data_IF_372654723472
#
_entry.id   IF_372654723472
#
_cell.length_a   1.000
_cell.length_b   1.000
_cell.length_c   1.000
_cell.angle_alpha   90.00
_cell.angle_beta   90.00
_cell.angle_gamma   90.00
#
_symmetry.space_group_name_H-M   'P 1'
#
loop_
_entity.id
_entity.type
_entity.pdbx_description
1 polymer ?
#
# COMPACT_ATOMS: atom_id res chain seq x y z
N UNK A 1 -3.65 -2.91 8.31
CA UNK A 1 -4.30 -3.23 9.63
C UNK A 1 -5.50 -3.89 9.38
N UNK A 2 -5.50 -5.24 9.46
CA UNK A 2 -6.65 -5.72 9.40
C UNK A 2 -7.91 -6.25 10.27
N UNK A 3 -6.86 -5.43 11.59
CA UNK A 3 -8.07 -5.98 12.57
C UNK A 3 -9.15 -4.91 12.85
N UNK A 4 -10.47 -5.35 13.34
CA UNK A 4 -11.43 -4.70 13.28
C UNK A 4 -11.00 -3.85 15.00
N UNK A 5 -11.20 -2.49 14.73
CA UNK A 5 -11.52 -1.55 15.29
C UNK A 5 -13.03 -1.09 15.87
N UNK A 6 -13.28 -1.57 17.64
CA UNK A 6 -14.35 -1.00 17.57
C UNK A 6 -15.04 0.62 17.76
N UNK A 7 -14.03 1.10 18.18
CA UNK A 7 -14.28 2.83 17.79
C UNK A 7 -14.22 3.51 16.05
N UNK A 8 -14.28 2.60 15.57
CA UNK A 8 -14.02 2.97 13.89
C UNK A 8 -15.18 1.96 13.28
N UNK A 9 -16.22 3.04 13.28
CA UNK A 9 -16.72 2.06 11.78
C UNK A 9 -16.35 1.60 10.62
N UNK A 10 -17.28 0.40 10.51
CA UNK A 10 -16.70 -0.59 9.32
C UNK A 10 -15.26 -0.63 9.50
N UNK A 11 -14.61 -0.73 10.09
CA UNK A 11 -12.46 -1.36 10.39
C UNK A 11 -12.98 -2.65 10.49
N UNK A 12 -11.84 -3.43 10.18
CA UNK A 12 -11.54 -4.65 9.92
C UNK A 12 -11.75 -4.89 7.98
N UNK A 13 -11.19 -6.41 8.38
CA UNK A 13 -11.28 -7.28 6.61
C UNK A 13 -12.19 -8.27 7.01
N UNK A 14 -12.81 -9.10 6.63
CA UNK A 14 -13.71 -10.36 7.03
C UNK A 14 -12.28 -11.62 6.66
N UNK A 15 -11.24 -11.17 6.75
CA UNK A 15 -10.43 -12.11 7.00
C UNK A 15 -9.38 -11.86 7.73
N UNK A 16 -8.22 -12.55 8.37
CA UNK A 16 -7.21 -12.02 9.66
C UNK A 16 -5.87 -11.87 8.11
N UNK A 17 -4.87 -11.37 8.70
CA UNK A 17 -3.76 -11.17 7.54
C UNK A 17 -3.14 -12.29 7.55
N UNK A 18 -2.88 -13.41 8.04
CA UNK A 18 -2.81 -14.66 7.90
C UNK A 18 -2.48 -15.46 6.42
N UNK A 19 -4.15 -15.34 6.19
CA UNK A 19 -4.51 -16.21 5.19
C UNK A 19 -3.91 -15.37 3.57
N UNK A 20 -3.59 -14.34 4.03
CA UNK A 20 -2.90 -13.41 3.02
C UNK A 20 -1.43 -13.18 2.64
N UNK A 21 -0.74 -14.04 3.70
CA UNK A 21 1.26 -13.51 3.97
C UNK A 21 1.72 -14.47 2.90
N UNK A 22 1.02 -15.47 2.38
CA UNK A 22 1.71 -16.18 1.02
C UNK A 22 1.46 -15.44 -0.16
N UNK A 23 1.04 -14.50 -0.01
CA UNK A 23 0.73 -13.61 -1.56
C UNK A 23 1.51 -12.45 -0.93
N UNK A 24 1.89 -11.77 0.48
CA UNK A 24 2.55 -10.89 0.55
C UNK A 24 4.29 -11.27 0.26
N UNK A 25 4.49 -12.50 0.87
CA UNK A 25 6.00 -13.27 0.08
C UNK A 25 5.96 -13.19 -1.14
N UNK A 26 5.20 -13.19 -1.81
CA UNK A 26 4.89 -13.25 -3.37
C UNK A 26 5.10 -11.82 -4.27
N UNK A 27 4.56 -10.97 -3.72
CA UNK A 27 4.61 -9.44 -3.58
C UNK A 27 5.81 -8.95 -3.38
N UNK A 28 6.54 -8.87 -2.20
CA UNK A 28 7.98 -9.04 -2.00
C UNK A 28 8.89 -9.67 -3.24
N UNK A 29 8.82 -10.66 -3.67
CA UNK A 29 9.43 -10.87 -5.31
C UNK A 29 8.79 -9.92 -6.16
N UNK A 30 7.95 -9.73 -6.45
CA UNK A 30 7.84 -8.73 -7.41
C UNK A 30 8.14 -7.08 -7.27
N UNK A 31 8.21 -6.72 -5.93
CA UNK A 31 8.39 -5.40 -5.65
C UNK A 31 9.87 -5.28 -5.39
N UNK A 32 10.39 -6.39 -5.43
CA UNK A 32 11.97 -6.37 -5.05
C UNK A 32 12.30 -6.10 -3.68
N UNK A 33 11.58 -6.34 -2.49
CA UNK A 33 11.49 -6.13 -1.28
C UNK A 33 12.61 -6.23 -0.26
N UNK A 34 13.29 -7.96 -0.69
CA UNK A 34 13.82 -8.79 -0.29
C UNK A 34 12.79 -9.84 0.50
N UNK A 35 13.33 -10.57 1.99
CA UNK A 35 12.68 -11.22 2.16
C UNK A 35 11.34 -10.64 3.09
N UNK A 36 10.23 -11.49 3.38
CA UNK A 36 8.85 -11.08 3.51
C UNK A 36 9.13 -11.12 5.81
N UNK A 37 10.30 -10.44 6.07
CA UNK A 37 10.63 -10.44 7.25
C UNK A 37 10.57 -8.65 8.06
N UNK A 38 10.16 -8.67 8.69
CA UNK A 38 9.76 -7.16 9.47
C UNK A 38 10.51 -6.65 10.83
N UNK A 39 10.98 -8.36 11.40
CA UNK A 39 12.11 -8.27 12.54
C UNK A 39 12.89 -7.54 12.58
N UNK A 40 13.56 -6.81 13.24
CA UNK A 40 14.87 -5.45 13.82
C UNK A 40 15.78 -6.60 13.70
N UNK A 41 15.47 -7.72 14.81
CA UNK A 41 16.56 -9.17 15.04
C UNK A 41 17.31 -9.61 13.50
N UNK A 42 16.36 -10.09 12.83
CA UNK A 42 16.89 -11.05 11.64
C UNK A 42 16.89 -10.00 9.96
N UNK A 43 15.99 -8.90 10.46
CA UNK A 43 16.22 -8.09 8.59
C UNK A 43 17.47 -6.99 9.35
N UNK A 44 17.82 -6.95 10.25
CA UNK A 44 19.13 -6.19 10.53
C UNK A 44 19.78 -6.49 11.63
N UNK A 45 20.88 -7.94 11.14
CA UNK A 45 21.80 -8.15 12.36
C UNK A 45 22.55 -7.81 12.75
N UNK A 46 22.84 -7.55 13.35
CA UNK A 46 23.67 -6.93 14.55
C UNK A 46 22.82 -5.07 15.00
N UNK A 47 22.28 -4.84 14.67
CA UNK A 47 21.43 -3.70 14.97
C UNK A 47 20.66 -3.95 16.48
N UNK A 48 20.98 -2.86 17.40
CA UNK A 48 20.77 -2.59 18.76
C UNK A 48 18.91 -3.15 18.66
N UNK A 49 18.36 -3.81 19.82
CA UNK A 49 17.11 -3.93 20.17
C UNK A 49 16.15 -3.01 19.71
N UNK A 50 17.06 -2.02 20.48
CA UNK A 50 15.65 -0.55 20.58
C UNK A 50 16.64 0.47 19.80
N UNK A 51 15.86 1.19 19.04
CA UNK A 51 16.21 2.51 17.71
C UNK A 51 17.11 3.63 19.37
N UNK A 52 16.23 3.76 20.43
CA UNK A 52 16.70 4.90 21.62
C UNK A 52 17.18 4.17 22.40
N UNK A 53 19.01 4.36 22.45
CA UNK A 53 19.59 3.37 23.41
C UNK A 53 18.67 4.05 25.31
N UNK A 54 18.81 2.90 26.09
CA UNK A 54 17.95 3.17 27.45
C UNK A 54 16.46 3.38 27.31
N UNK A 55 15.78 3.64 25.95
CA UNK A 55 14.15 3.09 25.58
C UNK A 55 13.91 1.97 25.81
N UNK A 56 12.65 1.48 26.89
CA UNK A 56 11.87 0.75 26.88
C UNK A 56 10.78 0.63 26.41
N UNK A 57 10.36 0.16 25.43
CA UNK A 57 9.17 -0.50 25.32
C UNK A 57 7.77 -0.36 26.33
N UNK A 58 6.49 -0.16 25.59
CA UNK A 58 5.91 -0.14 26.50
C UNK A 58 3.84 0.54 25.35
N UNK A 59 3.64 1.77 25.97
CA UNK A 59 2.46 2.24 25.08
C UNK A 59 3.07 2.26 23.43
N UNK A 60 4.63 2.54 23.54
CA UNK A 60 5.33 3.26 22.15
C UNK A 60 6.86 1.91 21.92
N UNK A 61 6.82 1.51 21.02
CA UNK A 61 8.16 0.60 20.72
C UNK A 61 8.68 0.78 19.86
N UNK A 62 9.90 0.48 19.51
CA UNK A 62 11.19 1.09 18.58
C UNK A 62 11.52 -0.20 17.53
N UNK A 63 11.20 -1.46 17.90
CA UNK A 63 11.16 -2.65 17.23
C UNK A 63 10.91 -3.08 15.97
N UNK A 64 9.75 -2.26 15.44
CA UNK A 64 9.55 -1.77 13.98
C UNK A 64 10.11 -1.65 12.92
N UNK A 65 9.86 -1.81 11.89
CA UNK A 65 10.73 -1.67 10.97
C UNK A 65 9.98 -0.94 9.43
N UNK A 66 10.15 -0.55 8.32
CA UNK A 66 9.58 -0.58 6.86
C UNK A 66 10.82 -0.68 6.15
N UNK A 67 10.01 -1.49 4.69
CA UNK A 67 11.26 -2.35 3.87
C UNK A 67 10.88 -1.10 2.75
N UNK A 68 11.98 -0.93 1.98
CA UNK A 68 11.94 -0.22 0.52
C UNK A 68 12.61 -0.65 -0.09
N UNK A 69 11.81 -0.70 -1.34
CA UNK A 69 12.44 -2.30 -2.52
C UNK A 69 13.33 -0.60 -3.19
N UNK A 70 14.31 -0.69 -3.71
CA UNK A 70 15.30 -0.41 -4.83
C UNK A 70 14.19 0.22 -5.63
N UNK A 71 14.67 1.52 -6.16
CA UNK A 71 13.40 2.79 -6.76
C UNK A 71 13.44 1.83 -7.82
N UNK A 72 12.61 0.41 -7.47
CA UNK A 72 11.95 -0.30 -8.32
C UNK A 72 11.16 0.13 -9.68
N UNK A 73 11.33 0.18 -11.35
CA UNK A 73 10.77 0.95 -12.37
C UNK A 73 10.15 -0.46 -12.99
N UNK A 74 9.06 -0.45 -12.36
CA UNK A 74 8.37 -1.95 -12.99
C UNK A 74 8.05 -1.61 -14.54
N UNK A 75 7.79 -0.48 -15.17
CA UNK A 75 7.80 -0.37 -16.64
C UNK A 75 9.59 -0.84 -17.36
N UNK A 76 10.56 -0.43 -16.64
CA UNK A 76 11.74 -1.10 -17.07
C UNK A 76 12.02 -2.68 -16.74
N UNK A 77 11.62 -2.84 -15.41
CA UNK A 77 11.97 -4.54 -15.12
C UNK A 77 11.00 -5.58 -15.89
N UNK A 78 10.11 -5.19 -16.09
CA UNK A 78 8.73 -5.90 -16.33
C UNK A 78 8.91 -6.16 -18.00
N UNK A 79 8.91 -4.82 -18.82
CA UNK A 79 8.79 -4.87 -20.27
C UNK A 79 9.16 -6.05 -20.97
N UNK A 80 10.45 -6.21 -20.17
CA UNK A 80 11.34 -7.90 -21.48
C UNK A 80 10.05 -8.80 -21.34
N UNK A 81 9.89 -9.24 -20.34
CA UNK A 81 8.85 -9.78 -20.22
C UNK A 81 7.58 -9.77 -20.96
N UNK A 82 6.92 -8.50 -20.57
CA UNK A 82 5.46 -8.35 -21.26
C UNK A 82 5.85 -8.21 -22.69
N UNK A 83 6.69 -7.66 -23.40
CA UNK A 83 6.73 -7.81 -24.62
C UNK A 83 7.11 -9.02 -25.53
N UNK A 84 8.01 -10.07 -24.59
CA UNK A 84 8.34 -11.50 -25.31
C UNK A 84 7.38 -12.48 -24.63
N UNK A 85 5.83 -12.16 -24.19
CA UNK A 85 5.29 -13.14 -23.91
C UNK A 85 4.40 -13.23 -25.14
N UNK A 86 3.94 -14.45 -25.82
CA UNK A 86 3.18 -14.94 -27.30
C UNK A 86 1.77 -15.12 -26.79
N UNK A 87 1.23 -14.98 -25.33
CA UNK A 87 0.04 -15.23 -24.73
C UNK A 87 -0.15 -14.14 -24.38
N UNK A 88 -0.18 -12.88 -24.31
CA UNK A 88 -0.03 -11.55 -23.88
C UNK A 88 -0.17 -10.97 -24.54
N UNK A 89 -1.19 -9.85 -24.81
CA UNK A 89 -1.04 -8.80 -25.69
C UNK A 89 -1.27 -7.20 -24.42
N UNK A 90 -0.72 -6.13 -25.13
CA UNK A 90 -0.42 -4.93 -23.97
C UNK A 90 -0.83 -3.51 -24.79
N UNK A 91 -2.08 -2.92 -24.57
CA UNK A 91 -2.58 -2.06 -25.59
C UNK A 91 -2.40 -0.64 -24.22
N UNK A 92 -1.47 0.27 -25.16
CA UNK A 92 -0.93 1.38 -24.67
C UNK A 92 -2.04 2.30 -25.10
N UNK A 93 -1.80 3.68 -24.28
CA UNK A 93 -3.03 5.07 -25.00
C UNK A 93 -4.82 3.88 -25.01
N UNK A 94 -5.06 3.37 -23.90
CA UNK A 94 -5.94 2.65 -24.41
C UNK A 94 -6.61 2.60 -23.19
N UNK A 95 -7.39 3.35 -22.71
CA UNK A 95 -8.04 3.90 -21.28
C UNK A 95 -9.67 3.04 -21.63
N UNK A 96 -9.73 2.40 -20.25
CA UNK A 96 -11.19 1.62 -19.67
C UNK A 96 -12.00 2.82 -19.39
N UNK A 97 -13.29 3.16 -20.28
CA UNK A 97 -14.18 4.31 -19.96
C UNK A 97 -15.48 4.02 -19.54
N UNK A 98 -15.82 2.97 -20.00
CA UNK A 98 -16.91 2.18 -19.33
C UNK A 98 -16.83 0.33 -19.00
N UNK A 99 -17.85 -0.26 -17.91
CA UNK A 99 -17.68 -2.04 -17.88
C UNK A 99 -18.94 -2.01 -18.55
N UNK A 100 -19.19 -3.02 -19.22
CA UNK A 100 -20.64 -3.31 -19.87
C UNK A 100 -21.06 -4.65 -18.79
N UNK A 101 -21.93 -4.67 -17.88
CA UNK A 101 -22.53 -5.77 -17.55
C UNK A 101 -23.52 -6.79 -18.28
N UNK A 102 -23.96 -8.01 -18.26
CA UNK A 102 -24.96 -8.33 -18.54
C UNK A 102 -26.24 -8.25 -18.25
N UNK A 103 -26.88 -8.58 -19.29
CA UNK A 103 -28.46 -7.75 -19.02
C UNK A 103 -29.10 -8.01 -17.46
N UNK A 104 -28.76 -9.12 -16.64
CA UNK A 104 -28.89 -9.59 -15.62
C UNK A 104 -28.12 -8.95 -14.24
N UNK A 105 -26.48 -8.01 -15.10
CA UNK A 105 -25.96 -7.46 -14.00
C UNK A 105 -25.30 -8.16 -13.09
N UNK A 106 -25.08 -9.49 -13.25
CA UNK A 106 -24.46 -10.42 -12.26
C UNK A 106 -22.92 -10.28 -12.68
N UNK A 107 -22.46 -10.52 -14.31
CA UNK A 107 -21.33 -10.50 -14.69
C UNK A 107 -21.00 -9.22 -15.87
N UNK A 108 -19.51 -9.15 -16.29
CA UNK A 108 -19.03 -8.04 -16.81
C UNK A 108 -18.75 -8.85 -18.46
N UNK A 109 -19.59 -8.39 -19.27
CA UNK A 109 -19.84 -9.08 -20.88
C UNK A 109 -18.54 -8.37 -21.27
N UNK A 110 -17.97 -6.89 -21.37
CA UNK A 110 -17.24 -6.52 -21.86
C UNK A 110 -16.54 -5.26 -21.31
N UNK A 111 -15.83 -4.57 -21.78
CA UNK A 111 -14.74 -3.11 -21.36
C UNK A 111 -15.23 -1.87 -22.54
N UNK A 112 -16.09 -1.25 -22.91
CA UNK A 112 -15.39 0.32 -23.51
C UNK A 112 -14.27 0.89 -23.29
N UNK A 113 -13.41 1.23 -24.48
CA UNK A 113 -12.06 1.37 -24.10
C UNK A 113 -11.79 2.39 -25.66
N UNK A 114 -11.90 3.80 -24.79
CA UNK A 114 -11.24 4.98 -25.49
C UNK A 114 -9.69 5.48 -25.68
N UNK A 115 -9.29 5.93 -26.82
CA UNK A 115 -8.00 6.65 -27.19
C UNK A 115 -7.93 7.71 -27.08
N UNK A 116 -6.64 8.31 -26.94
CA UNK A 116 -6.33 9.75 -26.96
C UNK A 116 -6.80 10.37 -28.38
N UNK A 117 -6.55 9.46 -29.69
CA UNK A 117 -7.24 10.05 -31.04
C UNK A 117 -8.15 9.81 -31.07
N UNK A 118 -9.60 9.57 -29.93
CA UNK A 118 -10.91 9.80 -30.29
C UNK A 118 -11.28 8.14 -30.98
N UNK A 119 -10.45 7.16 -30.74
CA UNK A 119 -11.30 5.97 -31.39
C UNK A 119 -11.78 5.24 -29.69
N UNK A 120 -13.07 4.40 -30.55
CA UNK A 120 -13.56 3.55 -29.28
C UNK A 120 -13.74 2.41 -29.74
N UNK A 121 -13.17 1.27 -29.21
CA UNK A 121 -13.53 -0.39 -29.38
C UNK A 121 -13.78 -0.90 -27.92
N UNK A 122 -14.46 -2.17 -28.46
CA UNK A 122 -14.97 -3.27 -26.62
C UNK A 122 -13.72 -4.04 -26.37
N UNK A 123 -13.46 -4.45 -25.70
CA UNK A 123 -12.56 -5.33 -25.53
C UNK A 123 -13.78 -6.49 -24.86
N UNK A 124 -13.78 -7.82 -24.97
CA UNK A 124 -14.05 -9.08 -23.92
C UNK A 124 -13.23 -10.36 -23.86
N UNK A 125 -14.05 -10.52 -22.30
CA UNK A 125 -12.99 -11.65 -22.13
C UNK A 125 -13.92 -12.35 -20.63
N UNK A 126 -13.52 -13.79 -20.57
CA UNK A 126 -14.19 -13.90 -19.64
C UNK A 126 -14.07 -14.01 -18.26
N UNK A 127 -12.94 -13.11 -17.89
CA UNK A 127 -12.47 -12.71 -16.58
C UNK A 127 -12.05 -11.05 -16.92
N UNK A 128 -12.78 -10.56 -16.00
CA UNK A 128 -12.12 -8.78 -16.09
C UNK A 128 -11.43 -8.78 -15.16
N UNK A 129 -10.18 -7.87 -14.81
CA UNK A 129 -9.28 -7.57 -13.64
C UNK A 129 -9.41 -6.35 -13.48
N UNK A 130 -9.71 -5.40 -12.52
CA UNK A 130 -9.52 -4.15 -12.57
C UNK A 130 -8.60 -4.37 -11.47
N UNK A 131 -7.38 -3.11 -12.08
CA UNK A 131 -6.01 -2.97 -11.01
C UNK A 131 -5.53 -1.84 -11.59
N UNK A 132 -6.63 -0.54 -11.57
CA UNK A 132 -5.98 0.77 -11.82
C UNK A 132 -5.86 1.22 -10.77
N UNK A 133 -6.01 0.83 -9.51
CA UNK A 133 -5.60 1.40 -7.94
C UNK A 133 -6.65 1.98 -7.56
N UNK A 134 -7.14 2.37 -6.20
CA UNK A 134 -8.82 2.66 -5.61
C UNK A 134 -9.12 3.52 -6.14
N UNK A 135 -8.45 4.63 -6.42
CA UNK A 135 -9.43 5.63 -7.03
C UNK A 135 -9.85 6.01 -8.15
N UNK A 136 -8.90 5.47 -9.45
CA UNK A 136 -9.46 5.08 -10.64
C UNK A 136 -10.37 3.86 -11.06
N UNK A 137 -10.22 2.39 -10.45
CA UNK A 137 -11.07 1.72 -10.01
C UNK A 137 -12.32 1.82 -9.17
N UNK A 138 -12.48 2.70 -8.54
CA UNK A 138 -13.84 3.22 -8.20
C UNK A 138 -14.45 4.02 -8.77
N UNK A 139 -13.44 5.04 -9.59
CA UNK A 139 -14.13 5.89 -10.74
C UNK A 139 -14.82 5.04 -11.67
N UNK A 140 -13.86 4.28 -12.31
CA UNK A 140 -14.69 3.36 -13.49
C UNK A 140 -15.58 2.89 -12.62
N UNK A 141 -15.88 1.99 -11.93
CA UNK A 141 -17.18 1.40 -11.22
C UNK A 141 -18.27 2.34 -11.27
N UNK A 142 -18.15 3.41 -10.22
CA UNK A 142 -19.00 4.44 -10.18
C UNK A 142 -19.66 5.24 -12.07
N UNK A 143 -18.40 5.31 -13.13
CA UNK A 143 -19.00 5.79 -13.83
C UNK A 143 -19.95 4.67 -14.72
N UNK A 144 -19.83 3.63 -14.35
CA UNK A 144 -20.71 2.17 -15.19
C UNK A 144 -21.57 2.17 -14.54
N UNK A 145 -22.99 3.10 -15.54
CA UNK A 145 -23.83 2.94 -15.19
C UNK A 145 -25.27 2.70 -16.24
N UNK A 146 -24.89 1.92 -17.22
CA UNK A 146 -25.47 1.29 -18.19
C UNK A 146 -26.59 0.47 -17.81
N UNK A 147 -26.51 -0.45 -16.31
CA UNK A 147 -27.71 -1.74 -16.19
C UNK A 147 -27.78 -1.02 -14.78
N UNK A 148 -26.45 -0.59 -13.67
CA UNK A 148 -26.87 0.13 -12.39
C UNK A 148 -27.18 1.73 -12.35
N UNK A 149 -27.52 2.10 -12.16
CA UNK A 149 -27.99 3.78 -12.07
C UNK A 149 -27.18 4.30 -11.04
N UNK A 150 -26.74 3.75 -9.79
CA UNK A 150 -26.04 3.87 -9.08
C UNK A 150 -24.52 3.48 -9.31
N UNK A 151 -24.41 2.77 -10.18
CA UNK A 151 -22.70 2.26 -10.45
C UNK A 151 -22.73 0.49 -9.97
N UNK A 152 -21.32 0.05 -10.92
CA UNK A 152 -21.45 -1.42 -10.57
C UNK A 152 -21.28 -1.43 -9.19
N UNK A 153 -21.63 -2.16 -8.31
CA UNK A 153 -21.58 -3.04 -7.02
C UNK A 153 -21.59 -1.91 -6.01
N UNK A 154 -22.44 -0.99 -6.18
CA UNK A 154 -22.89 0.39 -5.08
C UNK A 154 -24.30 0.27 -5.15
N UNK A 155 -24.67 -0.99 -5.01
CA UNK A 155 -26.35 -1.16 -4.17
C UNK A 155 -26.23 -0.99 -2.73
N UNK A 156 -25.28 -0.73 -1.63
CA UNK A 156 -25.50 -0.27 -0.79
C UNK A 156 -25.07 0.87 -0.55
N UNK A 157 -24.15 1.79 -1.60
CA UNK A 157 -24.06 3.35 -1.36
C UNK A 157 -22.51 3.44 -0.86
N UNK A 158 -21.60 2.10 -0.65
CA UNK A 158 -20.28 2.55 0.22
C UNK A 158 -19.06 2.79 -0.50
N UNK A 159 -19.60 2.15 -2.36
CA UNK A 159 -18.41 2.73 -3.16
C UNK A 159 -18.14 3.85 -3.37
N UNK A 160 -16.76 4.11 -3.00
CA UNK A 160 -16.28 5.61 -3.03
C UNK A 160 -16.23 6.23 -1.60
N UNK A 161 -17.01 5.39 -0.19
CA UNK A 161 -16.99 6.14 0.87
C UNK A 161 -15.75 5.85 1.48
N UNK A 162 -15.48 6.09 2.48
CA UNK A 162 -14.51 5.96 3.57
C UNK A 162 -12.89 5.99 2.65
N UNK A 163 -13.19 7.06 1.98
CA UNK A 163 -11.21 6.84 1.67
C UNK A 163 -10.62 7.60 2.61
N UNK A 164 -9.60 6.96 2.92
CA UNK A 164 -8.29 7.16 3.89
C UNK A 164 -7.13 7.40 3.26
N UNK A 165 -6.34 8.61 3.47
CA UNK A 165 -4.77 9.03 3.32
C UNK A 165 -4.10 8.98 4.13
N UNK A 166 -3.03 9.00 4.11
CA UNK A 166 -1.58 9.59 5.01
C UNK A 166 -1.74 10.96 5.42
N UNK A 167 -2.19 11.21 6.78
CA UNK A 167 -1.63 13.25 7.08
C UNK A 167 -0.47 12.39 7.87
N UNK A 168 0.33 13.77 7.00
CA UNK A 168 1.87 13.65 7.54
C UNK A 168 2.08 14.97 8.15
N UNK A 169 3.05 15.39 9.34
CA UNK A 169 3.21 16.36 9.88
C UNK A 169 4.67 16.22 10.54
N UNK A 170 5.39 17.04 10.89
CA UNK A 170 6.55 17.52 11.81
C UNK A 170 5.24 17.71 13.33
N UNK A 171 5.47 16.54 14.16
CA UNK A 171 4.96 16.81 15.32
C UNK A 171 5.35 17.43 16.79
N UNK A 172 7.12 17.09 16.75
CA UNK A 172 8.15 17.86 17.55
C UNK A 172 9.63 17.71 16.93
N UNK A 173 10.36 18.43 17.73
CA UNK A 173 11.74 18.23 17.39
C UNK A 173 12.52 17.33 18.60
N UNK A 174 13.35 16.44 18.43
CA UNK A 174 14.07 15.60 19.25
C UNK A 174 15.81 15.91 19.74
N UNK A 175 15.99 16.54 20.85
CA UNK A 175 17.32 16.97 21.12
C UNK A 175 18.02 15.44 21.51
N UNK A 176 18.97 15.11 20.65
CA UNK A 176 19.59 13.61 21.02
C UNK A 176 21.04 13.73 22.11
N UNK A 177 20.92 13.40 23.16
CA UNK A 177 21.81 13.71 24.81
C UNK A 177 23.60 13.07 23.82
N UNK A 178 24.24 13.84 24.04
CA UNK A 178 25.81 13.63 22.99
C UNK A 178 26.05 11.93 23.58
N UNK A 179 26.95 11.36 22.29
CA UNK A 179 27.45 10.01 22.48
C UNK A 179 26.64 9.55 22.03
N UNK A 180 25.09 9.42 22.28
CA UNK A 180 24.38 8.25 21.65
C UNK A 180 23.69 7.59 20.19
N UNK A 181 24.34 6.59 19.77
CA UNK A 181 24.25 6.40 18.72
C UNK A 181 22.76 6.13 18.18
N UNK A 182 22.09 6.69 17.79
CA UNK A 182 20.67 6.31 17.24
C UNK A 182 20.87 5.59 15.54
N UNK A 183 19.95 4.27 15.79
CA UNK A 183 19.41 4.21 14.27
C UNK A 183 18.67 4.21 13.61
N UNK A 184 18.68 5.44 12.87
CA UNK A 184 16.97 6.04 12.35
C UNK A 184 17.07 6.31 11.06
N UNK A 185 18.40 6.05 10.50
CA UNK A 185 18.83 6.12 9.09
C UNK A 185 18.03 5.37 8.26
N UNK A 186 18.49 5.19 6.58
CA UNK A 186 18.19 3.90 6.05
C UNK A 186 19.39 3.15 6.04
N UNK A 187 19.41 1.75 6.39
CA UNK A 187 20.22 0.63 6.76
C UNK A 187 20.04 -0.59 5.50
N UNK A 188 21.02 -1.28 4.58
CA UNK A 188 20.97 -2.33 4.68
C UNK A 188 20.64 -3.68 4.98
N UNK A 189 19.65 -4.13 4.69
CA UNK A 189 19.37 -5.93 5.13
C UNK A 189 20.61 -6.94 4.46
N UNK A 190 21.14 -7.90 5.09
CA UNK A 190 22.44 -8.89 4.26
C UNK A 190 21.63 -8.59 2.59
N UNK A 191 20.54 -8.83 1.88
CA UNK A 191 20.64 -8.68 0.84
C UNK A 191 20.33 -7.52 -0.08
N UNK A 192 20.51 -6.31 0.19
CA UNK A 192 20.59 -5.17 0.11
C UNK A 192 19.66 -3.98 0.12
N UNK A 193 18.54 -4.50 0.48
CA UNK A 193 17.41 -4.07 0.68
C UNK A 193 16.94 -2.81 1.68
N UNK A 194 16.95 -1.85 1.36
CA UNK A 194 16.79 -0.53 2.74
C UNK A 194 15.82 -0.80 3.42
N UNK A 195 16.13 -0.66 4.58
CA UNK A 195 15.21 -0.64 5.89
C UNK A 195 15.05 0.52 6.78
N UNK A 196 14.27 0.88 7.05
CA UNK A 196 14.07 2.21 8.12
C UNK A 196 13.13 1.44 9.64
N UNK A 197 13.66 1.93 10.41
CA UNK A 197 13.34 1.43 11.69
C UNK A 197 12.23 3.00 12.28
N UNK A 198 11.02 2.53 12.53
CA UNK A 198 9.99 3.54 12.96
C UNK A 198 9.57 3.52 14.51
N UNK A 199 9.13 4.40 14.99
CA UNK A 199 8.42 4.50 16.53
C UNK A 199 6.90 4.17 15.94
N UNK A 200 6.26 3.32 16.53
CA UNK A 200 5.27 2.74 16.60
C UNK A 200 4.42 2.72 17.80
N UNK A 201 3.03 3.17 18.08
CA UNK A 201 2.12 2.42 18.88
C UNK A 201 1.90 1.16 19.12
N UNK A 202 2.27 0.72 20.17
CA UNK A 202 1.68 -1.15 20.30
C UNK A 202 0.17 -0.92 20.58
N UNK A 203 -0.48 -2.27 20.02
CA UNK A 203 -1.57 -2.93 19.58
C UNK A 203 -2.24 -2.47 21.17
N UNK A 204 -2.03 -2.69 21.95
CA UNK A 204 -2.26 -2.94 23.58
C UNK A 204 -2.75 -0.82 23.64
N UNK A 205 -1.62 -0.12 23.48
CA UNK A 205 -1.74 1.03 23.39
C UNK A 205 -2.60 1.73 22.57
N UNK A 206 -2.55 1.11 21.23
CA UNK A 206 -3.75 1.96 20.25
C UNK A 206 -5.30 1.77 20.85
N UNK A 207 -5.26 0.38 21.28
CA UNK A 207 -6.85 -0.38 21.99
C UNK A 207 -7.28 0.73 22.91
N UNK A 208 -6.13 1.09 23.99
CA UNK A 208 -6.33 1.30 25.73
C UNK A 208 -7.07 2.75 24.97
N UNK A 209 -5.86 3.57 24.29
CA UNK A 209 -6.47 4.70 23.70
C UNK A 209 -6.85 4.78 22.49
N UNK A 210 -7.94 4.30 21.92
CA UNK A 210 -8.53 4.44 20.94
C UNK A 210 -7.55 5.31 19.66
N UNK A 211 -6.51 4.87 19.12
CA UNK A 211 -5.93 5.61 18.17
C UNK A 211 -5.66 4.51 16.81
N UNK A 212 -5.77 5.05 16.40
CA UNK A 212 -5.35 4.91 14.79
C UNK A 212 -3.93 3.93 14.51
N UNK A 213 -3.59 3.21 13.60
CA UNK A 213 -2.25 2.71 12.86
C UNK A 213 -1.47 3.63 12.69
N UNK A 214 -0.60 4.28 13.94
CA UNK A 214 0.09 5.69 13.23
C UNK A 214 1.51 5.37 13.48
N UNK A 215 2.56 5.77 12.96
CA UNK A 215 3.92 5.62 13.25
C UNK A 215 4.36 6.76 13.21
N UNK A 216 5.89 6.98 13.60
CA UNK A 216 6.71 8.36 13.73
C UNK A 216 8.01 7.52 13.26
N UNK A 217 8.81 8.47 12.27
CA UNK A 217 9.77 8.30 11.83
C UNK A 217 10.84 9.74 12.80
N UNK A 218 12.24 9.58 12.93
CA UNK A 218 13.24 10.42 13.18
C UNK A 218 13.58 10.83 11.72
N UNK A 219 13.82 11.77 11.52
CA UNK A 219 14.09 12.80 10.67
C UNK A 219 15.47 13.84 10.55
N UNK A 220 16.47 13.88 10.30
CA UNK A 220 17.27 14.93 10.37
C UNK A 220 16.47 16.33 9.08
N UNK A 221 16.50 17.16 9.63
CA UNK A 221 16.09 18.71 9.43
C UNK A 221 17.05 19.28 8.02
N UNK A 222 16.47 18.86 7.01
CA UNK A 222 17.38 19.37 5.80
C UNK A 222 17.65 21.29 5.71
N UNK A 223 18.58 21.38 5.75
CA UNK A 223 18.76 22.87 6.03
C UNK A 223 18.29 23.63 4.21
N UNK A 224 17.40 24.64 4.87
CA UNK A 224 16.85 25.25 3.94
C UNK A 224 15.43 24.55 3.55
N UNK A 225 15.19 23.76 4.09
CA UNK A 225 13.91 23.18 3.86
C UNK A 225 12.75 24.07 4.42
N UNK A 226 12.01 24.59 3.46
CA UNK A 226 10.53 26.04 4.54
C UNK A 226 9.79 25.31 5.26
N UNK A 227 9.85 23.90 5.11
CA UNK A 227 8.52 23.15 6.03
C UNK A 227 9.18 22.74 7.30
N UNK A 228 10.54 22.84 7.93
CA UNK A 228 11.48 23.17 9.04
C UNK A 228 11.42 24.69 9.99
#
# INVERSE_FOLDING_TARGET
DFDQREWISHSGWPFPQKEIDGYYRRAHSYCECGEYDYRVSTALPGAPPSMLPGFEDGDVNTSGIERWSPPTQFGKVYRPILTRADNLRVLLHALAVELQPSSDGKRIDSVDVATFSGRRFTVRAHTTVLAGGGLETTRLLLASRRVHREGIGNHSDWLGRGYMSHIHGVIASVTLTAGQDVMFGYEADPQGVFCRRRIAFSEEAQRRHRLLNLYMLLDRPLVGDPGH
#
